data_IF_919741959033
#
_entry.id   IF_919741959033
#
_cell.length_a   1.000
_cell.length_b   1.000
_cell.length_c   1.000
_cell.angle_alpha   90.00
_cell.angle_beta   90.00
_cell.angle_gamma   90.00
#
_symmetry.space_group_name_H-M   'P 1'
#
loop_
_entity.id
_entity.type
_entity.pdbx_description
1 polymer ?
#
# COMPACT_ATOMS: atom_id res chain seq x y z
N UNK A 1 -3.34 2.77 5.53
CA UNK A 1 -3.17 1.61 4.69
C UNK A 1 -2.09 1.56 3.55
N UNK A 2 -1.87 0.14 3.43
CA UNK A 2 -0.95 -0.84 2.89
C UNK A 2 -1.58 -1.14 1.46
N UNK A 3 -1.19 -1.16 0.29
CA UNK A 3 -1.72 -2.21 -0.58
C UNK A 3 -0.32 -2.74 -1.83
N UNK A 4 0.04 -4.02 -2.05
CA UNK A 4 0.91 -4.20 -2.32
C UNK A 4 0.37 -3.89 -4.17
N UNK A 5 1.93 -3.49 -4.37
CA UNK A 5 1.43 -3.05 -6.16
C UNK A 5 0.90 -4.17 -7.25
N UNK A 6 1.52 -5.47 -6.95
CA UNK A 6 1.39 -6.43 -7.55
C UNK A 6 -0.31 -6.87 -7.87
N UNK A 7 -1.12 -6.68 -6.19
CA UNK A 7 -2.37 -6.97 -6.49
C UNK A 7 -3.25 -5.81 -7.46
N UNK A 8 -2.49 -4.56 -7.36
CA UNK A 8 -3.64 -3.67 -8.42
C UNK A 8 -2.97 -4.24 -9.80
N UNK A 9 -4.18 -4.11 -10.96
CA UNK A 9 -4.16 -5.01 -12.03
C UNK A 9 -4.19 -4.15 -13.43
N UNK A 10 -3.50 -3.34 -13.49
CA UNK A 10 -3.97 -2.05 -14.83
C UNK A 10 -3.16 -1.86 -16.23
N UNK A 11 -3.55 -3.46 -16.04
CA UNK A 11 -2.72 -4.36 -17.29
C UNK A 11 -2.29 -3.13 -18.90
N UNK A 12 -1.38 -2.11 -18.61
CA UNK A 12 -0.79 -1.48 -19.73
C UNK A 12 -0.99 -0.21 -19.64
N UNK A 13 -1.11 0.72 -18.61
CA UNK A 13 -1.06 2.03 -18.28
C UNK A 13 -1.10 2.82 -17.06
N UNK A 14 -1.55 4.23 -16.94
CA UNK A 14 -1.40 5.04 -15.96
C UNK A 14 -3.14 5.49 -15.65
N UNK A 15 -4.07 4.60 -16.65
CA UNK A 15 -5.22 5.82 -17.18
C UNK A 15 -5.97 4.54 -16.80
N UNK A 16 -6.94 5.17 -16.14
CA UNK A 16 -8.78 4.27 -16.18
C UNK A 16 -10.08 4.41 -16.44
N UNK A 17 -10.51 4.18 -17.52
CA UNK A 17 -9.82 2.64 -17.82
C UNK A 17 -9.41 2.38 -18.84
N UNK A 18 -8.38 1.31 -18.69
CA UNK A 18 -6.89 1.00 -19.64
C UNK A 18 -7.72 1.07 -21.13
N UNK A 19 -8.71 0.83 -21.26
CA UNK A 19 -9.75 0.61 -23.02
C UNK A 19 -10.25 1.51 -23.96
N UNK A 20 -10.01 2.96 -22.90
CA UNK A 20 -11.02 4.04 -23.64
C UNK A 20 -10.74 5.48 -23.13
N UNK A 21 -11.38 6.27 -23.75
CA UNK A 21 -11.80 7.52 -23.03
C UNK A 21 -11.82 7.82 -21.43
N UNK A 22 -10.41 8.49 -20.89
CA UNK A 22 -10.11 8.78 -19.49
C UNK A 22 -11.54 9.77 -18.88
N UNK A 23 -12.24 9.20 -17.38
CA UNK A 23 -13.46 10.02 -16.82
C UNK A 23 -14.30 9.08 -17.26
N UNK A 24 -14.62 7.93 -17.89
CA UNK A 24 -16.18 7.37 -17.67
C UNK A 24 -15.55 5.75 -17.11
N UNK A 25 -15.77 5.45 -15.52
CA UNK A 25 -15.24 4.43 -14.71
C UNK A 25 -16.47 3.30 -14.74
N UNK A 26 -16.38 2.04 -15.34
CA UNK A 26 -17.50 1.02 -15.26
C UNK A 26 -17.17 0.11 -14.04
N UNK A 27 -18.11 -0.15 -13.83
CA UNK A 27 -17.63 -1.54 -12.93
C UNK A 27 -16.81 -2.10 -13.21
N UNK A 28 -16.65 -2.48 -14.61
CA UNK A 28 -15.84 -3.54 -15.22
C UNK A 28 -14.45 -3.27 -14.73
N UNK A 29 -14.32 -1.78 -14.90
CA UNK A 29 -13.20 -1.57 -14.57
C UNK A 29 -12.58 -1.75 -13.48
N UNK A 30 -13.37 -1.69 -12.31
CA UNK A 30 -12.96 -1.81 -10.87
C UNK A 30 -12.60 -3.22 -10.79
N UNK A 31 -13.16 -3.93 -11.54
CA UNK A 31 -12.51 -5.67 -11.34
C UNK A 31 -11.02 -5.47 -12.14
N UNK A 32 -11.14 -5.14 -13.58
CA UNK A 32 -9.87 -5.19 -14.12
C UNK A 32 -8.78 -4.64 -13.45
N UNK A 33 -9.25 -3.86 -12.54
CA UNK A 33 -7.98 -3.17 -11.77
C UNK A 33 -7.65 -3.90 -10.43
N UNK A 34 -9.12 -4.72 -9.71
CA UNK A 34 -8.74 -5.41 -8.50
C UNK A 34 -9.49 -6.28 -8.84
N UNK A 35 -8.66 -7.85 -9.41
CA UNK A 35 -9.30 -8.83 -10.10
C UNK A 35 -9.17 -9.94 -8.84
N UNK A 36 -8.34 -9.95 -7.83
CA UNK A 36 -8.38 -11.29 -6.73
C UNK A 36 -9.46 -11.23 -6.10
N UNK A 37 -9.78 -12.16 -5.25
CA UNK A 37 -11.03 -12.25 -4.42
C UNK A 37 -10.70 -12.26 -3.07
N UNK A 38 -9.16 -10.80 -2.84
CA UNK A 38 -8.95 -10.04 -1.91
C UNK A 38 -10.29 -9.47 -0.88
N UNK A 39 -10.44 -9.68 0.05
CA UNK A 39 -10.70 -8.99 1.71
C UNK A 39 -9.83 -7.70 2.13
N UNK A 40 -10.44 -6.43 2.66
CA UNK A 40 -9.97 -5.57 3.49
C UNK A 40 -9.67 -6.65 5.19
N UNK A 41 -8.70 -5.91 5.54
CA UNK A 41 -8.75 -6.31 6.88
C UNK A 41 -8.04 -4.96 7.93
N UNK A 42 -8.11 -5.23 8.74
CA UNK A 42 -7.41 -4.28 9.54
C UNK A 42 -6.21 -5.13 10.40
N UNK A 43 -5.26 -4.44 10.90
CA UNK A 43 -4.24 -5.39 12.01
C UNK A 43 -4.26 -4.25 12.94
N UNK A 44 -4.99 -4.40 13.80
CA UNK A 44 -4.45 -2.59 14.95
C UNK A 44 -3.11 -3.00 15.80
N UNK A 45 -2.69 -1.98 16.13
CA UNK A 45 -1.53 -2.18 16.97
C UNK A 45 -0.27 -2.54 16.55
N UNK A 46 -0.15 -2.17 15.44
CA UNK A 46 1.09 -2.66 14.54
C UNK A 46 1.88 -1.58 15.25
N UNK A 47 2.97 -1.73 16.05
CA UNK A 47 4.47 -1.07 15.83
C UNK A 47 5.12 -0.34 15.16
N UNK A 48 6.16 0.54 15.46
CA UNK A 48 6.37 1.28 14.70
C UNK A 48 7.84 0.32 13.88
N UNK A 49 7.99 -0.20 14.62
CA UNK A 49 9.31 -1.58 14.42
C UNK A 49 8.30 -2.31 13.28
N UNK A 50 7.47 -2.54 13.18
CA UNK A 50 6.68 -3.56 12.67
C UNK A 50 6.27 -2.98 11.09
N UNK A 51 6.15 -1.73 11.11
CA UNK A 51 5.59 -0.75 10.48
C UNK A 51 7.33 -0.32 9.67
N UNK A 52 8.43 -0.36 9.93
CA UNK A 52 9.40 -0.30 9.30
C UNK A 52 10.03 -1.47 8.77
N UNK A 53 10.00 -2.77 9.50
CA UNK A 53 10.47 -3.71 8.66
C UNK A 53 8.99 -3.90 7.71
N UNK A 54 8.29 -4.25 7.70
CA UNK A 54 7.44 -3.96 6.47
C UNK A 54 7.61 -3.14 5.22
N UNK A 55 8.10 -2.13 5.61
CA UNK A 55 8.56 -1.02 4.89
C UNK A 55 9.73 -1.12 4.18
N UNK A 56 10.66 -1.92 5.09
CA UNK A 56 12.16 -2.20 4.29
C UNK A 56 11.56 -3.29 3.17
N UNK A 57 10.56 -4.58 3.34
CA UNK A 57 10.80 -4.91 2.77
C UNK A 57 9.81 -4.41 1.39
N UNK A 58 9.15 -3.31 1.37
CA UNK A 58 8.37 -2.86 0.18
C UNK A 58 9.72 -2.16 -0.42
N UNK A 59 10.73 -1.53 0.03
CA UNK A 59 11.83 -0.80 -0.08
C UNK A 59 13.24 -1.32 -0.84
N UNK A 60 12.70 -2.88 -0.20
CA UNK A 60 13.58 -4.15 -0.34
C UNK A 60 13.68 -3.97 -2.30
N UNK A 61 12.63 -3.41 -3.35
CA UNK A 61 12.68 -3.60 -4.88
C UNK A 61 13.59 -3.18 -5.01
N UNK A 62 13.87 -1.61 -4.72
CA UNK A 62 14.94 -0.67 -5.15
C UNK A 62 14.42 0.32 -7.02
N UNK A 63 14.87 -0.40 -7.80
CA UNK A 63 14.70 -0.21 -9.05
C UNK A 63 13.94 -1.45 -10.14
N UNK A 64 13.90 -2.30 -9.69
CA UNK A 64 13.50 -3.52 -10.26
C UNK A 64 12.25 -3.58 -10.48
N UNK A 65 11.27 -2.76 -9.96
CA UNK A 65 10.00 -2.80 -9.57
C UNK A 65 9.79 -3.87 -9.22
N UNK A 66 8.57 -4.58 -8.54
CA UNK A 66 7.90 -5.72 -7.82
C UNK A 66 6.81 -5.65 -7.35
N UNK A 67 6.02 -6.69 -7.37
CA UNK A 67 4.37 -6.93 -6.43
C UNK A 67 4.61 -6.43 -5.23
N UNK A 68 5.35 -6.80 -4.38
CA UNK A 68 5.66 -6.32 -3.02
C UNK A 68 6.01 -4.71 -3.09
N UNK A 69 5.82 -4.21 -3.88
CA UNK A 69 5.98 -2.39 -3.57
C UNK A 69 5.02 -1.89 -2.97
N UNK A 70 4.65 -1.53 -1.69
CA UNK A 70 3.53 -1.01 -1.40
C UNK A 70 3.20 0.43 -1.45
N UNK A 71 2.12 0.80 -2.30
CA UNK A 71 1.05 1.86 -1.94
C UNK A 71 0.72 1.99 -0.80
N UNK A 72 0.71 3.65 -0.54
CA UNK A 72 0.36 3.61 1.03
C UNK A 72 -0.23 4.65 1.12
N UNK A 73 -1.22 4.89 2.38
CA UNK A 73 -2.23 6.18 2.44
C UNK A 73 -1.87 6.28 3.93
N UNK A 74 -1.99 7.28 4.98
CA UNK A 74 -1.36 7.84 6.03
C UNK A 74 -0.32 8.24 6.39
N UNK A 75 0.56 7.48 5.52
CA UNK A 75 1.98 8.43 5.61
C UNK A 75 2.83 8.91 4.48
N UNK A 76 3.73 9.32 4.87
CA UNK A 76 5.14 9.37 4.06
C UNK A 76 6.41 8.99 4.24
N UNK A 77 6.67 8.53 3.72
CA UNK A 77 7.96 7.36 3.79
C UNK A 77 9.30 7.53 2.79
N UNK A 78 10.07 7.43 2.96
CA UNK A 78 11.80 7.93 2.66
C UNK A 78 12.30 6.26 2.77
N UNK A 79 13.13 5.83 1.53
CA UNK A 79 13.99 5.04 0.90
C UNK A 79 15.09 5.71 0.71
N UNK A 80 16.66 4.64 0.89
CA UNK A 80 17.46 4.85 0.19
C UNK A 80 18.28 3.62 -0.15
N UNK A 81 18.43 3.61 -1.51
CA UNK A 81 18.90 2.69 -2.36
C UNK A 81 20.39 2.01 -2.08
N UNK A 82 21.39 2.64 -0.87
CA UNK A 82 22.35 3.30 -0.45
C UNK A 82 22.36 1.85 0.57
N UNK A 83 21.06 2.14 1.70
CA UNK A 83 20.97 0.70 2.51
C UNK A 83 20.48 -0.76 1.94
N UNK A 84 21.62 -1.40 2.88
CA UNK A 84 21.10 -2.83 2.83
C UNK A 84 19.62 -3.58 2.55
N UNK A 85 19.21 -3.94 1.62
CA UNK A 85 17.86 -4.68 1.57
C UNK A 85 17.31 -5.80 2.01
N UNK A 86 16.46 -5.57 2.76
CA UNK A 86 15.91 -6.57 3.46
C UNK A 86 15.84 -8.22 2.82
N UNK A 87 16.36 -9.22 3.25
CA UNK A 87 16.03 -10.51 2.89
C UNK A 87 15.67 -11.15 3.61
N UNK A 88 14.53 -12.15 2.97
CA UNK A 88 13.13 -12.80 3.17
C UNK A 88 13.47 -14.06 2.68
N UNK A 89 13.66 -15.13 3.10
CA UNK A 89 14.18 -16.66 2.94
C UNK A 89 12.30 -17.15 1.76
N UNK A 90 12.57 -18.45 0.82
CA UNK A 90 11.92 -18.69 0.35
C UNK A 90 10.70 -19.02 1.57
N UNK A 91 9.38 -19.02 1.63
CA UNK A 91 8.55 -19.69 2.49
C UNK A 91 8.55 -21.03 2.56
N UNK A 92 8.07 -21.69 3.36
CA UNK A 92 8.13 -23.47 3.49
C UNK A 92 7.01 -23.93 4.09
N UNK A 93 6.70 -25.01 3.56
CA UNK A 93 5.08 -25.62 3.94
C UNK A 93 4.19 -24.23 3.76
N UNK A 94 3.14 -24.12 4.23
CA UNK A 94 1.76 -23.60 3.62
C UNK A 94 2.24 -22.18 4.43
N UNK A 95 3.21 -21.35 4.24
CA UNK A 95 2.99 -20.10 4.94
C UNK A 95 3.58 -19.40 3.44
N UNK A 96 2.82 -18.15 3.68
CA UNK A 96 2.63 -16.71 2.43
C UNK A 96 4.32 -16.50 2.51
N UNK A 97 4.90 -16.30 3.68
CA UNK A 97 5.99 -15.25 3.70
C UNK A 97 7.36 -16.90 4.30
N UNK A 98 8.75 -16.48 4.04
CA UNK A 98 9.89 -17.23 4.40
C UNK A 98 10.00 -15.93 5.67
N UNK A 99 11.22 -16.49 6.17
CA UNK A 99 11.76 -15.86 7.23
C UNK A 99 12.61 -14.55 7.05
N UNK A 100 12.83 -13.66 7.73
CA UNK A 100 14.02 -12.81 7.53
C UNK A 100 15.52 -12.86 8.43
N UNK A 101 16.05 -13.06 7.02
CA UNK A 101 17.41 -13.66 6.90
C UNK A 101 18.65 -12.51 7.39
N UNK A 102 17.90 -11.06 6.60
CA UNK A 102 18.97 -9.67 6.39
C UNK A 102 17.85 -9.04 7.09
N UNK A 103 18.55 -8.04 7.82
CA UNK A 103 17.53 -6.80 8.16
C UNK A 103 17.93 -5.78 7.02
N UNK A 104 16.91 -5.16 7.09
CA UNK A 104 17.10 -4.09 5.97
C UNK A 104 17.61 -2.93 6.49
N UNK A 105 18.18 -1.74 6.11
CA UNK A 105 18.38 -0.49 6.40
C UNK A 105 18.05 0.66 4.85
N UNK A 106 16.73 0.40 3.97
CA UNK A 106 16.96 1.39 3.60
C UNK A 106 15.30 2.17 3.62
N UNK A 107 14.76 2.05 4.73
CA UNK A 107 14.14 2.80 5.60
C UNK A 107 14.72 4.17 6.17
N UNK A 108 14.41 5.49 5.45
CA UNK A 108 15.15 6.55 5.93
C UNK A 108 14.15 7.31 7.36
N UNK A 109 13.29 7.36 6.85
CA UNK A 109 11.86 8.19 7.85
C UNK A 109 10.50 7.67 7.19
N UNK A 110 9.89 7.39 8.34
CA UNK A 110 8.40 7.30 8.21
C UNK A 110 7.60 8.30 9.13
N UNK A 111 6.67 8.87 8.26
CA UNK A 111 6.07 10.09 9.13
C UNK A 111 4.14 9.84 8.81
N UNK A 112 3.59 10.06 9.89
CA UNK A 112 2.20 10.56 9.44
C UNK A 112 1.69 11.52 9.32
N UNK A 113 0.59 11.45 8.80
CA UNK A 113 0.01 12.79 8.21
C UNK A 113 -0.39 14.21 9.14
N UNK A 114 -0.28 13.44 10.68
CA UNK A 114 -0.71 14.62 11.64
C UNK A 114 1.04 14.68 12.31
N UNK A 115 2.03 14.29 11.47
CA UNK A 115 3.23 15.26 11.72
C UNK A 115 4.15 13.64 12.42
N UNK A 116 3.24 12.69 13.38
CA UNK A 116 4.50 11.70 14.27
C UNK A 116 5.17 11.47 13.21
N UNK A 117 6.55 11.01 14.26
CA UNK A 117 7.54 10.05 12.84
C UNK A 117 6.83 8.70 13.74
N UNK A 118 7.39 7.75 13.36
CA UNK A 118 7.61 6.51 13.30
C UNK A 118 9.14 5.55 13.65
N UNK A 119 9.64 6.54 12.34
CA UNK A 119 11.15 6.25 12.23
C UNK A 119 11.85 7.15 11.45
N UNK A 120 12.89 7.73 12.29
CA UNK A 120 13.47 8.77 11.69
C UNK A 120 14.94 8.63 11.95
N UNK A 121 15.85 8.68 10.27
CA UNK A 121 17.21 8.88 10.27
C UNK A 121 17.27 7.02 9.95
N UNK A 122 16.53 6.35 10.16
CA UNK A 122 16.93 5.13 10.13
C UNK A 122 16.31 3.97 11.33
N UNK A 123 16.04 4.85 12.32
CA UNK A 123 16.10 4.41 14.08
C UNK A 123 14.34 4.52 14.32
N UNK A 124 14.05 3.64 14.64
CA UNK A 124 12.44 3.32 15.70
C UNK A 124 12.78 4.73 16.05
N UNK A 125 11.72 5.51 16.51
CA UNK A 125 11.66 6.69 17.13
C UNK A 125 11.11 6.22 18.72
N UNK A 126 11.47 6.62 19.92
CA UNK A 126 11.31 6.06 20.89
C UNK A 126 9.84 6.51 21.53
N UNK A 127 8.91 5.44 22.25
CA UNK A 127 7.82 6.29 22.18
C UNK A 127 7.00 6.44 20.92
N UNK A 128 7.29 5.83 20.00
CA UNK A 128 6.71 6.32 18.78
C UNK A 128 5.30 5.56 19.00
N UNK A 129 3.97 5.73 18.79
CA UNK A 129 2.53 5.12 18.57
C UNK A 129 2.76 4.15 17.90
N UNK A 130 1.65 2.80 18.22
CA UNK A 130 1.31 1.80 17.39
C UNK A 130 0.35 2.62 16.61
N UNK A 131 0.39 1.81 15.38
CA UNK A 131 -1.02 2.49 14.31
C UNK A 131 -1.86 1.05 14.08
N UNK A 132 -3.14 1.63 13.92
CA UNK A 132 -3.56 0.41 12.79
C UNK A 132 -3.45 0.72 11.59
N UNK A 133 -3.48 -0.31 10.69
CA UNK A 133 -2.90 -0.72 9.08
C UNK A 133 -4.32 -1.68 8.90
N UNK A 134 -4.69 -1.03 7.67
CA UNK A 134 -5.40 -1.39 6.90
C UNK A 134 -5.25 -2.14 5.39
N UNK A 135 -4.95 -2.95 5.24
CA UNK A 135 -4.56 -3.87 3.92
C UNK A 135 -5.69 -4.95 3.42
N UNK A 136 -4.73 -5.73 1.99
CA UNK A 136 -5.50 -6.58 1.31
C UNK A 136 -5.55 -8.50 2.23
N UNK A 137 -6.52 -9.61 2.67
CA UNK A 137 -5.60 -10.12 2.95
C UNK A 137 -4.43 -11.09 2.42
N UNK A 138 -4.58 -10.99 1.04
CA UNK A 138 -2.78 -11.42 0.76
C UNK A 138 -1.69 -10.73 0.90
N UNK A 139 -1.60 -9.46 1.48
CA UNK A 139 -0.82 -8.74 1.96
C UNK A 139 -0.51 -9.36 3.31
N UNK A 140 -1.81 -9.19 4.09
CA UNK A 140 -2.00 -9.55 5.82
C UNK A 140 -1.31 -10.91 5.85
N UNK A 141 -1.47 -11.53 5.27
CA UNK A 141 -1.39 -13.22 5.41
C UNK A 141 0.07 -13.67 5.17
N UNK A 142 0.53 -12.66 4.43
CA UNK A 142 2.37 -12.80 4.17
C UNK A 142 2.44 -12.96 2.52
N UNK A 143 1.79 -12.42 1.82
CA UNK A 143 1.89 -12.85 0.53
C UNK A 143 2.97 -11.32 -0.33
N UNK A 144 3.58 -11.76 -1.17
CA UNK A 144 4.97 -11.49 -1.15
C UNK A 144 6.13 -10.93 -0.46
N UNK A 145 6.14 -12.03 0.46
CA UNK A 145 7.11 -12.64 1.37
C UNK A 145 6.95 -10.95 2.70
N UNK A 146 5.62 -10.91 3.21
CA UNK A 146 5.51 -10.21 4.08
C UNK A 146 5.57 -11.07 5.89
N UNK A 147 6.72 -11.56 6.19
CA UNK A 147 6.50 -12.64 7.02
C UNK A 147 5.98 -11.41 8.62
N UNK A 148 6.29 -9.86 8.97
CA UNK A 148 5.85 -9.46 9.59
C UNK A 148 4.15 -8.96 9.76
N UNK A 149 3.49 -8.71 8.64
CA UNK A 149 2.05 -9.12 8.72
C UNK A 149 1.80 -10.07 9.09
N UNK A 150 2.10 -11.14 8.22
CA UNK A 150 1.49 -12.74 8.46
C UNK A 150 1.55 -13.04 9.76
N UNK A 151 2.70 -12.64 10.58
CA UNK A 151 2.43 -12.74 12.21
C UNK A 151 1.27 -11.83 13.27
N UNK A 152 0.52 -10.87 12.83
CA UNK A 152 0.06 -10.10 13.33
C UNK A 152 -1.39 -10.77 13.34
N UNK A 153 -2.81 -10.19 14.28
CA UNK A 153 -3.88 -10.34 14.20
C UNK A 153 -4.22 -9.45 13.46
N UNK A 154 -5.06 -9.98 12.64
CA UNK A 154 -6.21 -9.17 11.45
C UNK A 154 -7.64 -9.68 11.86
N UNK A 155 -7.98 -7.88 11.91
CA UNK A 155 -9.58 -8.41 11.91
C UNK A 155 -10.58 -7.62 10.20
N UNK A 156 -11.38 -8.92 10.16
CA UNK A 156 -11.50 -8.78 8.44
C UNK A 156 -13.00 -8.23 8.38
N UNK A 157 -13.00 -6.99 7.63
CA UNK A 157 -14.16 -5.86 7.09
C UNK A 157 -15.27 -6.72 6.51
N UNK A 158 -15.33 -7.57 5.75
CA UNK A 158 -16.19 -8.54 4.86
C UNK A 158 -16.21 -7.91 3.86
N UNK A 159 -15.73 -6.73 3.40
CA UNK A 159 -15.84 -6.61 2.25
C UNK A 159 -14.39 -6.28 1.43
N UNK A 160 -15.06 -6.95 -0.03
CA UNK A 160 -13.67 -6.72 -0.83
C UNK A 160 -12.87 -5.47 -1.18
N UNK A 161 -11.49 -5.22 -1.79
CA UNK A 161 -10.71 -4.18 -1.83
C UNK A 161 -11.55 -3.58 -3.31
N UNK A 162 -11.99 -4.39 -4.05
CA UNK A 162 -12.87 -3.74 -4.90
C UNK A 162 -14.27 -3.16 -4.90
N UNK A 163 -14.94 -3.79 -3.69
CA UNK A 163 -16.29 -3.60 -3.77
C UNK A 163 -15.81 -2.22 -2.45
N UNK A 164 -14.47 -1.83 -1.70
CA UNK A 164 -13.96 -1.00 -1.10
C UNK A 164 -14.06 0.37 -2.32
N UNK A 165 -13.11 0.08 -3.32
CA UNK A 165 -13.13 0.88 -4.24
C UNK A 165 -14.43 1.49 -5.00
N UNK A 166 -15.23 0.61 -5.86
CA UNK A 166 -16.53 1.26 -5.97
C UNK A 166 -17.73 1.75 -5.15
N UNK A 167 -17.36 2.03 -4.01
CA UNK A 167 -18.33 2.35 -3.18
C UNK A 167 -17.34 3.54 -2.73
N UNK A 168 -15.74 3.56 -2.53
CA UNK A 168 -15.58 4.88 -2.67
C UNK A 168 -15.34 6.13 -4.14
N UNK A 169 -16.26 5.37 -4.89
CA UNK A 169 -16.02 6.40 -6.48
C UNK A 169 -17.53 6.53 -6.34
N UNK A 170 -18.15 6.13 -5.66
CA UNK A 170 -19.89 6.21 -6.01
C UNK A 170 -19.93 7.48 -4.81
N UNK A 171 -18.81 7.86 -3.48
CA UNK A 171 -18.91 9.06 -2.97
C UNK A 171 -19.04 10.22 -3.31
N UNK A 172 -18.57 10.36 -4.47
CA UNK A 172 -18.24 11.72 -4.82
C UNK A 172 -19.65 12.32 -5.60
N UNK A 173 -19.51 13.44 -5.44
CA UNK A 173 -20.75 14.47 -6.08
C UNK A 173 -21.06 13.89 -7.73
N UNK A 174 -22.02 14.30 -7.64
CA UNK A 174 -22.92 14.02 -9.23
C UNK A 174 -22.90 14.89 -9.95
N UNK A 175 -22.67 13.93 -11.02
CA UNK A 175 -22.31 15.39 -12.33
C UNK A 175 -24.11 16.08 -13.07
N UNK A 176 -23.96 16.62 -14.07
CA UNK A 176 -25.28 17.06 -14.92
C UNK A 176 -26.21 15.40 -14.85
N UNK A 177 -25.68 14.68 -15.37
CA UNK A 177 -25.77 13.47 -15.74
C UNK A 177 -26.50 12.51 -14.72
N UNK A 178 -26.00 12.78 -13.27
CA UNK A 178 -26.71 12.42 -12.35
C UNK A 178 -25.30 10.94 -11.53
N UNK A 179 -24.41 10.86 -12.81
CA UNK A 179 -23.09 10.11 -12.55
C UNK A 179 -21.96 10.46 -11.37
N UNK A 180 -21.36 9.73 -10.47
CA UNK A 180 -20.53 10.27 -9.65
C UNK A 180 -19.09 10.53 -10.50
N UNK A 181 -18.74 11.75 -10.18
CA UNK A 181 -17.79 12.59 -11.27
C UNK A 181 -16.44 12.88 -9.80
N UNK A 182 -15.37 12.56 -10.06
CA UNK A 182 -14.29 13.63 -9.45
C UNK A 182 -14.50 14.60 -9.95
N UNK A 183 -14.33 15.76 -9.24
CA UNK A 183 -14.43 17.41 -9.24
C UNK A 183 -12.75 17.48 -9.60
N UNK A 184 -12.57 18.41 -11.05
CA UNK A 184 -11.51 18.63 -11.02
C UNK A 184 -10.75 19.73 -9.99
N UNK A 185 -11.19 20.46 -9.45
CA UNK A 185 -11.17 20.98 -8.35
C UNK A 185 -10.66 20.14 -7.23
N UNK A 186 -10.53 18.54 -6.89
CA UNK A 186 -10.42 18.11 -5.77
C UNK A 186 -8.92 17.78 -5.68
N UNK A 187 -8.69 18.66 -4.53
CA UNK A 187 -7.28 18.54 -4.66
C UNK A 187 -6.60 17.32 -4.22
N UNK A 188 -6.95 16.11 -4.21
CA UNK A 188 -6.51 14.59 -4.27
C UNK A 188 -6.50 14.23 -5.45
N UNK A 189 -6.61 14.74 -6.47
CA UNK A 189 -6.50 14.42 -7.90
C UNK A 189 -6.49 15.18 -9.16
N UNK A 190 -6.78 16.31 -8.45
CA UNK A 190 -6.47 17.44 -9.48
C UNK A 190 -4.63 18.04 -9.75
N UNK A 191 -4.26 16.80 -9.06
CA UNK A 191 -2.46 17.41 -9.67
C UNK A 191 -2.44 15.87 -10.45
N UNK A 192 -1.52 16.10 -11.76
CA UNK A 192 -0.91 15.19 -12.24
C UNK A 192 0.24 14.51 -11.86
N UNK A 193 0.86 15.20 -10.63
CA UNK A 193 1.90 14.23 -10.29
C UNK A 193 1.27 13.68 -8.76
N UNK A 194 2.18 12.30 -8.24
CA UNK A 194 1.52 11.94 -7.20
C UNK A 194 1.80 12.45 -6.04
N UNK A 195 0.69 12.27 -4.91
CA UNK A 195 1.27 12.93 -3.53
C UNK A 195 2.29 13.35 -2.62
N UNK A 196 3.85 11.98 -3.43
CA UNK A 196 4.72 12.26 -3.03
C UNK A 196 4.98 11.34 -1.66
N UNK A 197 4.14 10.09 -1.72
CA UNK A 197 4.02 9.27 -0.16
C UNK A 197 5.33 8.75 -0.15
N UNK A 198 6.00 8.84 -1.07
CA UNK A 198 7.54 7.64 -1.30
C UNK A 198 8.50 8.97 -1.33
N UNK A 199 9.65 8.88 -1.16
CA UNK A 199 10.83 9.24 -1.98
C UNK A 199 11.81 8.70 -1.65
N UNK A 200 12.42 8.23 -2.62
CA UNK A 200 13.77 7.89 -3.12
C UNK A 200 14.67 8.66 -2.58
N UNK A 201 15.84 8.87 -1.65
CA UNK A 201 17.02 9.29 -1.54
C UNK A 201 17.72 9.03 -2.85
N UNK A 202 18.91 10.02 -3.49
CA UNK A 202 19.99 9.43 -3.60
C UNK A 202 20.67 8.50 -3.66
#
# INVERSE_FOLDING_TARGET
>A
ALQNGGGIRQNGGVTLPTTGAAGAISRGNTFDLLPFDNRLVAITSVSAADIKETLERSCSVGTSGGGQFLQVAGMKVTCSRAGTAIVVSNPTGDSYAGNVTTVGTRVKDVTLLDGRALVKDGAVVANAPAVTVVTNTFTADGGDNYPTLAKLVKVGFGVSYEQALYDYLLSFPKNAAGLPEIPSSDVRYSKTTGDGRFTWLP
#
